data_IF_088236011124
#
_entry.id   IF_088236011124
#
_cell.length_a   1.000
_cell.length_b   1.000
_cell.length_c   1.000
_cell.angle_alpha   90.00
_cell.angle_beta   90.00
_cell.angle_gamma   90.00
#
_symmetry.space_group_name_H-M   'P 1'
#
loop_
_entity.id
_entity.type
_entity.pdbx_description
1 polymer ?
#
# COMPACT_ATOMS: atom_id res chain seq x y z
N UNK A 1 -13.95 4.46 24.13
CA UNK A 1 -13.07 5.23 23.02
C UNK A 1 -11.72 4.55 22.81
N UNK A 2 -11.14 4.05 21.99
CA UNK A 2 -10.19 3.23 22.32
C UNK A 2 -9.05 4.53 22.10
N UNK A 3 -7.82 5.26 23.02
CA UNK A 3 -6.59 5.68 21.95
C UNK A 3 -6.45 5.46 20.77
N UNK A 4 -6.07 6.43 19.93
CA UNK A 4 -5.29 6.05 19.10
C UNK A 4 -3.81 6.48 19.06
N UNK A 5 -2.72 5.49 18.66
CA UNK A 5 -1.06 6.20 18.97
C UNK A 5 -0.80 6.92 18.33
N UNK A 6 0.14 7.89 17.89
CA UNK A 6 0.14 8.94 17.13
C UNK A 6 2.49 7.96 16.70
N UNK A 7 2.30 8.24 15.54
CA UNK A 7 3.73 7.80 14.74
C UNK A 7 4.84 9.06 15.21
N UNK A 8 5.76 8.37 15.99
CA UNK A 8 6.26 7.47 15.81
C UNK A 8 5.86 6.25 16.93
N UNK A 9 5.43 5.14 16.98
CA UNK A 9 4.40 3.94 18.00
C UNK A 9 4.85 3.00 17.90
N UNK A 10 5.01 1.93 19.04
CA UNK A 10 5.23 0.86 19.05
C UNK A 10 3.64 0.18 17.51
N UNK A 11 4.10 -0.85 16.85
CA UNK A 11 3.17 -1.63 15.89
C UNK A 11 2.35 -2.60 16.74
N UNK A 12 2.76 -3.49 17.58
CA UNK A 12 1.87 -4.16 18.33
C UNK A 12 1.28 -3.12 19.11
N UNK A 13 0.20 -3.04 19.06
CA UNK A 13 -1.40 -2.04 20.11
C UNK A 13 -2.36 -2.06 19.35
N UNK A 14 -3.54 -2.03 20.26
CA UNK A 14 -4.84 -2.51 20.19
C UNK A 14 -6.07 -1.25 19.18
N UNK A 15 -5.16 0.09 19.00
CA UNK A 15 -6.47 0.90 18.88
C UNK A 15 -5.21 1.42 17.45
N UNK A 16 -6.20 2.47 16.67
CA UNK A 16 -5.77 3.18 15.57
C UNK A 16 -4.16 3.71 15.66
N UNK A 17 -3.35 3.98 14.58
CA UNK A 17 -2.44 4.78 14.65
C UNK A 17 -2.62 5.80 13.65
N UNK A 18 -2.37 7.49 14.17
CA UNK A 18 -2.42 8.69 13.19
C UNK A 18 -1.41 9.06 13.03
N UNK A 19 -1.57 10.39 11.85
CA UNK A 19 -0.22 10.90 11.46
C UNK A 19 -1.13 12.22 11.00
N UNK A 20 0.08 13.07 11.18
CA UNK A 20 -0.26 14.66 11.04
C UNK A 20 0.03 15.07 9.80
N UNK A 21 1.33 14.60 9.19
CA UNK A 21 1.66 15.24 7.91
C UNK A 21 2.81 14.00 7.13
N UNK A 22 1.65 13.66 5.87
CA UNK A 22 0.28 13.49 5.42
C UNK A 22 -0.45 13.22 6.59
N UNK A 23 -1.60 13.66 6.64
CA UNK A 23 -2.72 13.76 7.65
C UNK A 23 -3.20 11.96 7.29
N UNK A 24 -3.16 11.23 8.53
CA UNK A 24 -3.10 9.50 8.02
C UNK A 24 -3.74 9.08 8.84
N UNK A 25 -4.42 8.12 9.01
CA UNK A 25 -5.36 7.12 9.90
C UNK A 25 -4.84 5.73 9.17
N UNK A 26 -4.16 4.99 10.36
CA UNK A 26 -4.18 2.68 10.09
C UNK A 26 -5.40 3.01 11.24
N UNK A 27 -6.29 2.08 10.32
CA UNK A 27 -7.02 1.74 11.44
C UNK A 27 -6.43 0.05 12.25
N UNK A 28 -7.18 -0.27 12.98
CA UNK A 28 -6.64 -1.22 14.09
C UNK A 28 -6.28 -2.09 13.81
N UNK A 29 -7.23 -2.75 12.82
CA UNK A 29 -6.99 -4.11 11.65
C UNK A 29 -5.58 -3.98 10.87
N UNK A 30 -5.43 -3.11 10.09
CA UNK A 30 -4.24 -2.92 9.17
C UNK A 30 -3.31 -2.69 10.41
N UNK A 31 -3.06 -1.84 11.82
CA UNK A 31 -1.99 -1.88 12.69
C UNK A 31 -1.82 -3.72 13.25
N UNK A 32 -3.14 -4.16 13.10
CA UNK A 32 -3.06 -5.42 13.71
C UNK A 32 -2.17 -6.36 12.64
N UNK A 33 -1.97 -6.54 11.24
CA UNK A 33 -1.85 -7.18 10.75
C UNK A 33 0.05 -6.66 10.04
N UNK A 34 -0.15 -5.41 10.78
CA UNK A 34 1.76 -4.68 10.79
C UNK A 34 2.15 -5.01 12.01
N UNK A 35 1.19 -5.62 12.92
CA UNK A 35 2.13 -6.16 14.52
C UNK A 35 2.73 -7.43 14.42
N UNK A 36 1.59 -8.38 13.21
CA UNK A 36 1.63 -10.13 13.42
C UNK A 36 2.84 -10.02 12.64
N UNK A 37 3.09 -9.03 11.06
CA UNK A 37 4.81 -8.82 10.75
C UNK A 37 6.23 -9.21 11.34
N UNK A 38 5.75 -7.43 12.44
CA UNK A 38 6.60 -7.01 13.18
C UNK A 38 7.06 -8.21 14.46
N UNK A 39 6.48 -8.71 14.85
CA UNK A 39 6.30 -9.46 16.11
C UNK A 39 6.86 -11.27 15.70
N UNK A 40 6.49 -11.55 14.40
CA UNK A 40 7.16 -12.95 13.43
C UNK A 40 8.91 -12.68 12.84
N UNK A 41 8.83 -11.12 12.54
CA UNK A 41 10.40 -10.68 12.26
C UNK A 41 10.82 -9.49 13.34
N UNK A 42 11.39 -9.85 14.66
CA UNK A 42 12.09 -9.26 15.18
C UNK A 42 13.15 -8.14 14.78
N UNK A 43 13.15 -7.29 14.89
CA UNK A 43 14.19 -5.43 14.31
C UNK A 43 14.39 -6.19 12.37
N UNK A 44 13.30 -6.30 12.13
CA UNK A 44 13.01 -6.55 10.28
C UNK A 44 12.91 -4.93 10.65
N UNK A 45 13.60 -4.25 9.17
CA UNK A 45 13.27 -3.01 8.72
C UNK A 45 13.35 -2.62 7.47
N UNK A 46 11.99 -1.95 7.16
CA UNK A 46 11.37 -1.52 5.51
C UNK A 46 10.07 -1.37 5.97
N UNK A 47 9.82 -1.41 4.44
CA UNK A 47 8.23 -0.83 4.15
C UNK A 47 7.31 -1.98 3.87
N UNK A 48 5.71 -1.93 4.70
CA UNK A 48 4.90 -2.94 4.59
C UNK A 48 3.24 -2.15 2.95
N UNK A 49 3.64 -2.33 2.31
CA UNK A 49 2.41 -2.00 1.35
C UNK A 49 1.26 -3.17 2.04
N UNK A 50 0.07 -2.10 2.56
CA UNK A 50 -1.41 -2.61 2.55
C UNK A 50 -2.19 -2.69 1.53
N UNK A 51 -2.66 -3.35 0.60
CA UNK A 51 -3.67 -2.83 -0.57
C UNK A 51 -4.84 -3.03 0.05
N UNK A 52 -5.60 -2.32 -0.39
CA UNK A 52 -7.29 -2.08 0.45
C UNK A 52 -8.06 -0.80 -0.51
N UNK A 53 -9.79 -0.47 -0.02
CA UNK A 53 -9.89 0.28 -0.84
C UNK A 53 -9.19 1.71 -0.30
N UNK A 54 -8.25 1.91 1.21
CA UNK A 54 -7.58 2.84 1.28
C UNK A 54 -6.19 1.88 1.36
N UNK A 55 -4.96 2.23 0.39
CA UNK A 55 -4.01 1.40 0.90
C UNK A 55 -3.27 2.32 1.71
N UNK A 56 -1.80 1.43 2.30
CA UNK A 56 -0.82 2.38 3.11
C UNK A 56 -0.13 1.91 2.95
N UNK A 57 1.31 2.20 2.90
CA UNK A 57 2.74 2.28 2.73
C UNK A 57 3.28 2.59 4.36
N UNK A 58 3.26 2.03 4.65
CA UNK A 58 3.53 1.59 6.78
C UNK A 58 5.21 1.47 6.46
N UNK A 59 6.10 2.36 6.94
CA UNK A 59 7.29 2.31 7.08
C UNK A 59 7.42 1.90 8.72
N UNK A 60 7.62 0.57 8.88
CA UNK A 60 8.33 -0.38 9.87
C UNK A 60 9.91 0.00 10.33
N UNK A 61 10.18 0.19 11.19
CA UNK A 61 11.53 -0.59 11.80
C UNK A 61 11.71 -0.39 13.78
N UNK A 62 12.75 -1.35 13.65
CA UNK A 62 12.76 -1.91 15.41
C UNK A 62 11.55 -2.17 16.25
N UNK A 63 10.22 -2.41 15.53
CA UNK A 63 9.08 -2.86 15.75
C UNK A 63 7.89 -2.00 16.15
N UNK A 64 8.43 -0.48 15.65
CA UNK A 64 7.53 0.42 15.57
C UNK A 64 7.11 1.02 14.11
N UNK A 65 5.98 1.48 14.29
CA UNK A 65 5.61 2.56 12.94
C UNK A 65 6.21 3.63 13.01
N UNK A 66 7.25 3.63 12.34
CA UNK A 66 7.82 4.99 11.99
C UNK A 66 6.88 6.49 11.59
N UNK A 67 6.46 6.03 10.29
CA UNK A 67 5.35 6.85 9.57
C UNK A 67 4.50 5.84 8.59
N UNK A 68 3.55 6.31 8.01
CA UNK A 68 3.18 5.88 6.74
C UNK A 68 2.08 6.54 5.97
N UNK A 69 2.40 6.90 4.66
CA UNK A 69 0.96 7.41 3.74
C UNK A 69 0.33 6.60 2.80
N UNK A 70 -1.19 6.64 3.21
CA UNK A 70 -2.02 6.24 2.59
C UNK A 70 -2.28 7.21 0.91
N UNK A 71 -3.26 6.16 0.41
CA UNK A 71 -3.85 6.54 -0.93
C UNK A 71 -5.29 6.07 -1.25
N UNK A 72 -6.28 6.47 -2.08
CA UNK A 72 -7.06 6.00 -2.57
C UNK A 72 -7.40 5.57 -3.76
N UNK A 73 -6.47 4.84 -4.31
CA UNK A 73 -6.05 4.15 -5.54
C UNK A 73 -7.16 3.15 -5.97
N UNK A 74 -7.56 2.34 -5.04
CA UNK A 74 -8.58 1.51 -5.62
C UNK A 74 -10.05 1.97 -5.16
N UNK A 75 -9.83 2.77 -4.50
CA UNK A 75 -11.46 3.65 -4.24
C UNK A 75 -11.92 3.95 -5.21
N UNK A 76 -10.71 5.08 -6.28
CA UNK A 76 -10.58 5.64 -7.41
C UNK A 76 -10.95 4.39 -8.49
N UNK A 77 -10.41 3.43 -8.63
CA UNK A 77 -10.50 1.97 -9.70
C UNK A 77 -11.86 1.87 -9.75
N UNK A 78 -12.58 1.43 -8.51
CA UNK A 78 -13.72 1.47 -8.24
C UNK A 78 -14.86 2.26 -8.78
N UNK A 79 -14.55 3.80 -8.29
CA UNK A 79 -15.26 4.46 -8.69
C UNK A 79 -15.69 4.59 -10.15
N UNK A 80 -14.13 4.20 -11.33
CA UNK A 80 -14.13 4.72 -12.55
C UNK A 80 -14.39 2.71 -13.15
N UNK A 81 -15.24 2.29 -12.31
CA UNK A 81 -15.16 0.70 -12.89
C UNK A 81 -13.98 0.38 -13.85
N UNK A 82 -13.07 0.69 -13.01
CA UNK A 82 -11.42 -0.38 -13.63
C UNK A 82 -11.38 -1.47 -12.93
N UNK A 83 -10.42 -2.20 -14.46
CA UNK A 83 -10.72 -3.57 -13.95
C UNK A 83 -9.68 -4.41 -12.60
N UNK A 84 -9.71 -5.27 -12.54
CA UNK A 84 -8.88 -6.12 -11.30
C UNK A 84 -7.23 -6.34 -12.04
N UNK A 85 -7.07 -6.05 -13.01
CA UNK A 85 -5.61 -6.19 -13.82
C UNK A 85 -5.16 -5.16 -13.79
N UNK A 86 -3.65 -4.67 -13.10
CA UNK A 86 -3.43 -3.64 -13.87
C UNK A 86 -2.92 -3.60 -14.51
N UNK A 87 -2.60 -2.61 -16.42
CA UNK A 87 -2.33 -3.29 -17.30
C UNK A 87 -0.74 -2.42 -17.14
N UNK A 88 0.46 -2.99 -17.52
CA UNK A 88 2.15 -2.56 -17.06
C UNK A 88 2.20 -1.27 -17.70
N UNK A 89 1.97 -1.36 -18.97
CA UNK A 89 2.58 -0.16 -20.06
C UNK A 89 1.55 1.09 -19.35
N UNK A 90 0.23 1.12 -18.84
CA UNK A 90 -0.22 2.51 -18.27
C UNK A 90 0.09 2.72 -17.26
N UNK A 91 0.59 1.72 -16.10
CA UNK A 91 1.53 1.82 -14.97
C UNK A 91 2.99 2.79 -15.38
N UNK A 92 3.76 2.07 -16.08
CA UNK A 92 4.47 2.23 -16.34
C UNK A 92 4.65 3.91 -17.19
N UNK A 93 4.10 4.22 -18.00
CA UNK A 93 3.53 5.69 -18.63
C UNK A 93 3.54 6.86 -17.59
N UNK A 94 2.07 6.57 -16.27
CA UNK A 94 2.09 7.33 -15.39
C UNK A 94 2.86 7.62 -14.40
N UNK A 95 3.57 6.39 -14.08
CA UNK A 95 4.36 6.11 -13.22
C UNK A 95 6.05 7.53 -13.84
N UNK A 96 6.07 7.51 -14.58
CA UNK A 96 7.06 8.60 -15.45
C UNK A 96 6.68 10.14 -15.61
N UNK A 97 4.85 10.21 -15.47
CA UNK A 97 4.75 11.09 -15.76
C UNK A 97 3.25 11.85 -15.12
N UNK A 98 3.29 11.47 -13.76
CA UNK A 98 2.03 11.43 -12.92
C UNK A 98 1.00 12.79 -13.31
N UNK A 99 1.49 13.47 -13.31
CA UNK A 99 0.70 14.88 -14.10
C UNK A 99 -0.08 14.61 -14.74
N UNK A 100 -0.10 13.33 -16.07
CA UNK A 100 -0.59 13.20 -16.96
C UNK A 100 -2.22 12.56 -16.63
N UNK A 101 -2.48 11.92 -15.29
CA UNK A 101 -3.03 11.15 -14.93
C UNK A 101 -4.52 11.42 -15.34
N UNK A 102 -5.05 12.54 -14.67
CA UNK A 102 -6.80 13.07 -15.70
C UNK A 102 -6.62 12.53 -17.60
N UNK A 103 -5.92 12.71 -17.99
CA UNK A 103 -5.92 13.01 -19.35
C UNK A 103 -6.13 11.29 -19.64
N UNK A 104 -4.85 10.22 -19.23
CA UNK A 104 -4.56 9.30 -19.03
C UNK A 104 -5.63 8.60 -19.18
N UNK A 105 -6.57 8.42 -18.15
CA UNK A 105 -7.72 8.30 -17.76
C UNK A 105 -8.87 8.00 -18.73
N UNK A 106 -8.95 9.45 -18.87
CA UNK A 106 -10.04 9.98 -20.38
C UNK A 106 -10.02 9.00 -21.31
N UNK A 107 -8.69 8.71 -21.58
CA UNK A 107 -8.48 8.21 -22.66
C UNK A 107 -8.64 6.27 -22.72
N UNK A 108 -8.36 6.13 -21.60
CA UNK A 108 -8.43 4.48 -21.33
C UNK A 108 -9.95 4.33 -21.34
N UNK A 109 -10.83 5.50 -20.79
CA UNK A 109 -11.79 5.32 -20.41
C UNK A 109 -12.97 5.08 -21.96
N UNK A 110 -12.08 6.01 -22.82
CA UNK A 110 -12.95 6.33 -24.18
C UNK A 110 -12.53 4.91 -24.69
N UNK A 111 -11.53 4.50 -24.74
CA UNK A 111 -10.73 3.17 -25.20
C UNK A 111 -11.71 2.00 -24.66
N UNK A 112 -12.53 2.19 -23.68
CA UNK A 112 -12.86 0.79 -23.01
C UNK A 112 -12.09 -0.21 -22.25
N UNK A 113 -10.66 0.26 -22.04
CA UNK A 113 -9.68 -0.18 -21.64
C UNK A 113 -9.55 0.15 -19.59
N UNK A 114 -10.56 -1.00 -19.08
CA UNK A 114 -10.17 -0.79 -17.93
C UNK A 114 -9.30 -1.68 -17.21
N UNK A 115 -8.39 -2.56 -17.82
CA UNK A 115 -7.66 -2.68 -17.02
C UNK A 115 -5.89 -1.58 -17.09
N UNK A 116 -6.09 -1.01 -17.99
CA UNK A 116 -5.23 0.71 -17.77
C UNK A 116 -5.97 1.59 -17.06
N UNK A 117 -7.09 1.68 -17.08
CA UNK A 117 -7.80 2.57 -15.85
C UNK A 117 -6.86 2.39 -14.19
N UNK A 118 -7.05 1.07 -13.93
CA UNK A 118 -6.15 0.53 -12.94
C UNK A 118 -4.63 0.68 -13.28
N UNK A 119 -3.89 0.37 -13.66
CA UNK A 119 -2.59 0.79 -14.35
C UNK A 119 -2.02 2.06 -14.25
N UNK A 120 -2.84 2.83 -14.78
CA UNK A 120 -2.69 4.62 -14.96
C UNK A 120 -2.68 4.62 -13.50
N UNK A 121 -3.73 4.30 -12.07
CA UNK A 121 -4.32 4.89 -11.17
C UNK A 121 -3.04 4.87 -10.36
N UNK A 122 -2.70 2.90 -10.24
CA UNK A 122 -1.70 2.21 -9.89
C UNK A 122 -0.10 3.09 -10.14
N UNK A 123 0.19 3.63 -11.43
CA UNK A 123 0.77 4.00 -11.95
C UNK A 123 1.25 5.30 -10.88
N UNK A 124 0.34 6.14 -10.55
CA UNK A 124 0.40 7.54 -10.23
C UNK A 124 0.62 7.87 -8.62
N UNK A 125 0.02 6.60 -8.22
CA UNK A 125 -0.18 6.11 -6.46
C UNK A 125 1.72 5.62 -6.34
N UNK A 126 2.22 4.83 -7.21
CA UNK A 126 4.04 4.07 -7.05
C UNK A 126 4.74 5.34 -7.15
N UNK A 127 4.60 6.40 -8.46
CA UNK A 127 5.36 7.40 -8.38
C UNK A 127 5.22 8.38 -7.15
N UNK A 128 4.32 8.44 -6.67
CA UNK A 128 4.15 9.42 -5.35
C UNK A 128 4.73 8.43 -4.06
N UNK A 129 4.88 7.16 -3.84
CA UNK A 129 4.78 6.25 -2.82
C UNK A 129 6.55 6.35 -2.98
N UNK A 130 7.56 6.66 -3.78
CA UNK A 130 8.80 6.41 -3.92
C UNK A 130 9.19 6.78 -3.13
N UNK A 131 9.05 8.16 -2.23
CA UNK A 131 10.02 8.13 -1.33
C UNK A 131 10.23 6.78 0.29
N UNK A 132 8.90 6.00 -0.22
CA UNK A 132 8.71 4.51 0.81
C UNK A 132 9.28 3.09 0.52
N UNK A 133 9.28 3.17 -1.12
CA UNK A 133 10.16 1.78 -1.54
C UNK A 133 11.29 1.96 -2.22
N UNK A 134 11.85 3.15 -2.81
CA UNK A 134 12.77 3.06 -3.49
C UNK A 134 14.16 3.01 -1.97
N UNK A 135 15.16 1.78 -2.41
CA UNK A 135 16.18 1.29 -2.09
C UNK A 135 15.59 0.61 -0.51
N UNK A 136 14.27 0.39 -0.41
CA UNK A 136 13.94 -0.74 0.86
C UNK A 136 13.51 -1.79 0.23
N UNK A 137 13.15 -2.71 1.32
CA UNK A 137 12.83 -4.43 1.25
C UNK A 137 11.27 -3.77 1.44
N UNK A 138 10.54 -3.81 0.73
CA UNK A 138 8.97 -4.00 0.27
C UNK A 138 8.33 -5.25 0.44
N UNK A 139 7.36 -5.39 1.52
CA UNK A 139 6.38 -6.56 1.86
C UNK A 139 4.73 -5.91 1.42
N UNK A 140 4.64 -6.66 0.38
CA UNK A 140 3.10 -6.65 -0.06
C UNK A 140 2.08 -7.33 0.54
N UNK A 141 0.94 -6.96 1.73
CA UNK A 141 0.42 -7.74 2.42
C UNK A 141 -0.91 -7.67 1.92
N UNK A 142 -1.45 -8.86 1.13
CA UNK A 142 -2.31 -9.18 0.68
C UNK A 142 -2.56 -10.15 -0.28
N UNK A 143 -3.28 -10.57 -0.98
CA UNK A 143 -3.48 -12.30 -1.61
C UNK A 143 -4.46 -11.71 -2.69
N UNK A 144 -4.94 -10.78 -2.84
CA UNK A 144 -5.39 -10.32 -4.89
C UNK A 144 -5.06 -9.98 -5.63
N UNK A 145 -5.90 -9.57 -6.70
CA UNK A 145 -4.98 -8.98 -7.92
C UNK A 145 -4.67 -7.65 -7.84
N UNK A 146 -4.84 -6.99 -7.05
CA UNK A 146 -4.78 -5.68 -6.74
C UNK A 146 -3.10 -5.52 -6.14
N UNK A 147 -3.30 -6.59 -5.07
CA UNK A 147 -1.36 -6.82 -4.46
C UNK A 147 -0.97 -7.78 -5.18
N UNK A 148 -1.38 -7.98 -6.70
CA UNK A 148 -0.56 -8.58 -7.27
C UNK A 148 0.13 -7.15 -8.52
N UNK A 149 -0.92 -6.32 -8.32
CA UNK A 149 -0.87 -5.03 -9.21
C UNK A 149 0.53 -4.37 -8.58
N UNK A 150 0.80 -4.46 -7.30
CA UNK A 150 1.75 -3.33 -6.48
C UNK A 150 3.40 -4.35 -6.18
N UNK A 151 3.02 -5.53 -6.32
CA UNK A 151 3.95 -6.61 -6.64
C UNK A 151 4.84 -6.72 -7.72
N UNK A 152 4.14 -6.75 -9.14
CA UNK A 152 4.71 -6.33 -10.39
C UNK A 152 5.47 -5.07 -10.55
N UNK A 153 4.19 -4.34 -10.26
CA UNK A 153 4.82 -2.68 -9.99
C UNK A 153 6.18 -3.05 -9.51
N UNK A 154 6.71 -2.83 -8.00
CA UNK A 154 7.58 -2.68 -7.37
C UNK A 154 8.99 -3.61 -8.28
N UNK A 155 8.15 -5.37 -8.40
CA UNK A 155 9.01 -5.84 -9.04
C UNK A 155 9.80 -5.08 -10.16
N UNK A 156 9.31 -4.82 -10.95
CA UNK A 156 9.61 -4.35 -12.41
C UNK A 156 10.56 -3.04 -12.54
N UNK A 157 10.69 -2.05 -10.95
CA UNK A 157 11.79 -1.44 -10.37
C UNK A 157 12.91 -1.93 -10.03
N UNK A 158 12.68 -3.19 -9.93
CA UNK A 158 14.03 -3.87 -9.08
C UNK A 158 14.11 -3.85 -7.24
N UNK A 159 12.57 -3.59 -6.76
CA UNK A 159 12.65 -3.36 -5.53
C UNK A 159 12.39 -5.04 -4.96
N UNK A 160 13.28 -5.30 -3.43
CA UNK A 160 13.30 -6.96 -3.42
C UNK A 160 11.85 -6.74 -2.80
N UNK A 161 10.65 -7.76 -3.14
CA UNK A 161 8.91 -7.61 -2.56
C UNK A 161 9.00 -8.81 -2.39
N UNK A 162 8.76 -9.49 -1.08
CA UNK A 162 7.97 -10.60 -0.91
C UNK A 162 6.41 -10.57 -0.60
N UNK A 163 5.42 -11.55 -0.63
CA UNK A 163 4.01 -11.09 -0.65
C UNK A 163 3.66 -12.41 0.82
N UNK A 164 2.97 -11.28 1.77
CA UNK A 164 2.82 -12.31 2.55
C UNK A 164 1.16 -11.97 2.77
N UNK A 165 0.10 -13.68 3.09
CA UNK A 165 -1.31 -13.06 3.53
C UNK A 165 -1.54 -12.28 4.88
N UNK A 166 -2.51 -11.27 4.54
CA UNK A 166 -2.72 -9.90 5.11
C UNK A 166 -3.59 -11.14 6.38
N UNK A 167 -4.93 -11.59 6.16
CA UNK A 167 -5.17 -13.01 7.43
C UNK A 167 -4.16 -12.79 7.74
N UNK A 168 -3.51 -13.56 7.59
CA UNK A 168 -2.63 -14.42 8.49
C UNK A 168 -1.66 -13.63 9.39
N UNK A 169 -1.21 -12.46 9.18
CA UNK A 169 -0.51 -11.68 9.56
C UNK A 169 -1.63 -10.91 10.84
N UNK A 170 -3.14 -10.72 10.14
CA UNK A 170 -3.65 -10.17 11.58
C UNK A 170 -4.50 -11.13 13.03
N UNK A 171 -4.28 -12.39 12.36
CA UNK A 171 -3.86 -13.63 13.15
C UNK A 171 -2.74 -13.45 14.36
N UNK A 172 -1.93 -13.49 13.63
CA UNK A 172 -0.01 -13.09 14.42
C UNK A 172 -0.28 -12.23 14.91
N UNK A 173 -0.56 -11.33 14.84
CA UNK A 173 -0.56 -9.47 15.69
C UNK A 173 -1.99 -10.00 17.09
N UNK A 174 -2.97 -10.63 16.62
CA UNK A 174 -3.87 -10.68 17.69
C UNK A 174 -3.42 -12.06 18.60
N UNK A 175 -2.59 -12.62 18.37
CA UNK A 175 -2.09 -13.74 19.43
C UNK A 175 -0.91 -12.82 20.30
N UNK A 176 -0.69 -11.90 19.93
CA UNK A 176 0.65 -11.24 20.55
C UNK A 176 0.88 -9.78 21.31
N UNK A 177 -0.92 -9.72 21.34
CA UNK A 177 -1.61 -8.58 21.96
C UNK A 177 -2.24 -9.28 23.59
#
# INVERSE_FOLDING_TARGET
>A
MQMSDKVPCPALGSGDVVQDKPRGRLDADARMAVAGHAVAHPNWDGVICLPGLRSHWVHLSAGEIVSFQSFLTARLAHALDAGERADADALADTMTRPERLAQQLDSAELGGDRDALLGHLLGAEMAAARPYWLGQQVIVMGDDGLADGYANALGAQGVPVERVGRAAMEDAGRRAL
#
